data_IF_307060038974
#
_entry.id   IF_307060038974
#
_cell.length_a   1.000
_cell.length_b   1.000
_cell.length_c   1.000
_cell.angle_alpha   90.00
_cell.angle_beta   90.00
_cell.angle_gamma   90.00
#
_symmetry.space_group_name_H-M   'P 1'
#
loop_
_entity.id
_entity.type
_entity.pdbx_description
1 polymer ?
#
# COMPACT_ATOMS: atom_id res chain seq x y z
N UNK A 1 12.03 -6.05 -14.25
CA UNK A 1 12.82 -5.49 -14.98
C UNK A 1 12.47 -4.12 -16.06
N UNK A 2 12.14 -2.87 -16.58
CA UNK A 2 11.90 -2.19 -17.60
C UNK A 2 12.81 -3.01 -18.76
N UNK A 3 11.67 -3.82 -19.43
CA UNK A 3 12.13 -4.39 -20.46
C UNK A 3 11.88 -3.51 -21.79
N UNK A 4 12.76 -2.72 -22.87
CA UNK A 4 11.97 -2.63 -23.84
C UNK A 4 11.85 -3.59 -25.03
N UNK A 5 12.00 -4.47 -24.71
CA UNK A 5 11.17 -5.68 -25.11
C UNK A 5 9.68 -5.85 -25.25
N UNK A 6 9.25 -5.64 -23.79
CA UNK A 6 7.90 -6.10 -23.89
C UNK A 6 7.24 -4.71 -23.95
N UNK A 7 7.75 -3.23 -23.67
CA UNK A 7 7.54 -2.16 -23.79
C UNK A 7 6.86 -1.79 -25.89
N UNK A 8 8.12 -2.66 -26.38
CA UNK A 8 7.56 -2.32 -27.76
C UNK A 8 6.79 -3.63 -28.25
N UNK A 9 6.64 -4.67 -27.64
CA UNK A 9 5.38 -5.36 -27.81
C UNK A 9 3.94 -4.91 -27.32
N UNK A 10 3.89 -4.13 -26.00
CA UNK A 10 2.96 -3.51 -25.58
C UNK A 10 2.22 -2.43 -26.23
N UNK A 11 3.06 -1.86 -27.18
CA UNK A 11 2.50 -0.60 -28.42
C UNK A 11 2.31 -1.84 -29.56
N UNK A 12 3.01 -2.64 -29.87
CA UNK A 12 2.60 -3.05 -31.32
C UNK A 12 1.30 -3.62 -31.05
N UNK A 13 0.50 -3.77 -29.92
CA UNK A 13 -0.72 -4.57 -29.34
C UNK A 13 -1.87 -3.72 -29.59
N UNK A 14 -1.38 -2.39 -28.95
CA UNK A 14 -2.15 -1.15 -29.19
C UNK A 14 -2.33 -0.39 -30.35
N UNK A 15 -1.79 -0.58 -31.39
CA UNK A 15 -2.00 0.39 -33.12
C UNK A 15 -1.06 1.37 -32.24
N UNK A 16 -0.57 1.73 -31.92
CA UNK A 16 0.50 3.18 -30.80
C UNK A 16 0.49 3.93 -32.69
N UNK A 17 0.53 3.46 -33.69
CA UNK A 17 1.26 4.28 -34.77
C UNK A 17 0.52 5.97 -34.90
N UNK A 18 -0.18 6.02 -34.68
CA UNK A 18 -0.60 7.03 -34.85
C UNK A 18 -0.68 8.66 -33.91
N UNK A 19 -0.51 8.13 -32.49
CA UNK A 19 -0.71 9.38 -31.96
C UNK A 19 0.00 9.61 -30.77
N UNK A 20 0.56 8.70 -30.62
CA UNK A 20 1.37 8.89 -28.87
C UNK A 20 2.94 9.83 -29.21
N UNK A 21 2.75 11.12 -29.07
CA UNK A 21 4.27 12.10 -29.10
C UNK A 21 4.84 11.87 -27.69
N UNK A 22 4.10 11.04 -26.27
CA UNK A 22 4.83 11.38 -25.41
C UNK A 22 4.77 9.66 -24.70
N UNK A 23 5.49 9.33 -23.73
CA UNK A 23 5.50 8.28 -23.22
C UNK A 23 6.00 9.25 -21.29
N UNK A 24 5.10 9.17 -20.34
CA UNK A 24 5.40 8.54 -19.09
C UNK A 24 5.77 8.04 -18.46
N UNK A 25 6.95 7.95 -17.92
CA UNK A 25 7.65 6.59 -17.17
C UNK A 25 7.81 7.09 -15.53
N UNK A 26 7.61 6.19 -14.81
CA UNK A 26 8.06 6.55 -13.48
C UNK A 26 8.18 5.17 -12.76
N UNK A 27 8.72 5.04 -11.39
CA UNK A 27 9.26 3.71 -11.02
C UNK A 27 10.15 3.78 -10.48
N UNK A 28 10.61 2.79 -9.63
CA UNK A 28 12.60 2.68 -9.17
C UNK A 28 13.18 2.57 -10.28
N UNK A 29 12.71 2.09 -11.41
CA UNK A 29 14.23 1.48 -12.51
C UNK A 29 13.68 2.39 -13.78
N UNK A 30 12.75 2.90 -13.70
CA UNK A 30 12.55 3.85 -14.79
C UNK A 30 13.85 4.50 -15.91
N UNK A 31 14.53 5.07 -14.69
CA UNK A 31 16.03 5.54 -15.97
C UNK A 31 16.59 4.20 -16.49
N UNK A 32 16.30 3.21 -16.38
CA UNK A 32 16.96 1.61 -17.36
C UNK A 32 16.63 1.95 -18.53
N UNK A 33 15.30 2.95 -18.73
CA UNK A 33 14.52 3.18 -19.76
C UNK A 33 15.93 4.47 -20.65
N UNK A 34 15.45 4.47 -21.92
CA UNK A 34 16.71 5.41 -22.51
C UNK A 34 15.17 6.80 -22.25
N UNK A 35 15.61 7.78 -23.13
CA UNK A 35 14.76 8.92 -23.16
C UNK A 35 14.47 9.04 -24.82
N UNK A 36 13.81 7.99 -25.52
CA UNK A 36 13.21 7.85 -26.78
C UNK A 36 13.11 6.40 -27.18
N UNK A 37 11.45 5.90 -27.62
CA UNK A 37 11.46 4.33 -28.39
C UNK A 37 10.86 5.13 -29.50
N UNK A 38 11.93 3.96 -30.57
CA UNK A 38 11.35 4.77 -31.89
C UNK A 38 10.92 6.32 -31.78
N UNK A 39 10.12 6.83 -32.47
CA UNK A 39 9.94 8.40 -32.48
C UNK A 39 9.17 8.85 -31.47
N UNK A 40 8.88 7.85 -30.29
CA UNK A 40 8.49 8.65 -29.34
C UNK A 40 9.40 9.05 -27.98
N UNK A 41 9.03 9.99 -27.39
CA UNK A 41 9.41 10.35 -26.65
C UNK A 41 9.51 10.25 -25.11
N UNK A 42 10.68 10.00 -24.40
CA UNK A 42 10.42 9.41 -22.68
C UNK A 42 10.30 10.36 -21.99
N UNK A 43 9.58 10.70 -20.75
CA UNK A 43 9.84 11.58 -20.08
C UNK A 43 9.67 10.74 -18.40
N UNK A 44 10.93 10.92 -17.67
CA UNK A 44 11.07 10.32 -16.90
C UNK A 44 10.78 11.18 -15.38
N UNK A 45 9.81 10.74 -14.90
CA UNK A 45 9.24 11.36 -13.45
C UNK A 45 9.57 10.32 -12.35
N UNK A 46 10.03 11.42 -11.70
CA UNK A 46 10.15 10.80 -10.04
C UNK A 46 9.17 9.95 -9.58
N UNK A 47 9.53 9.17 -8.80
CA UNK A 47 8.15 7.77 -8.50
C UNK A 47 7.38 8.63 -7.39
N UNK A 48 8.30 9.40 -6.64
CA UNK A 48 7.48 10.17 -5.23
C UNK A 48 6.60 11.34 -5.62
N UNK A 49 7.47 12.06 -6.53
CA UNK A 49 6.27 13.28 -7.23
C UNK A 49 5.33 12.66 -7.90
N UNK A 50 5.19 11.86 -8.73
CA UNK A 50 3.94 11.14 -9.65
C UNK A 50 3.15 10.86 -8.58
N UNK A 51 3.30 9.69 -7.73
CA UNK A 51 2.55 9.32 -6.70
C UNK A 51 1.66 10.19 -6.39
N UNK A 52 2.22 11.24 -5.13
CA UNK A 52 2.13 12.22 -4.32
C UNK A 52 1.13 13.09 -5.88
N UNK A 53 1.51 13.74 -7.15
CA UNK A 53 0.28 14.25 -8.08
C UNK A 53 -0.96 13.33 -7.90
N UNK A 54 -0.41 12.08 -8.56
CA UNK A 54 -1.69 10.96 -8.91
C UNK A 54 -2.78 11.00 -7.82
N UNK A 55 -2.41 11.00 -6.36
CA UNK A 55 -2.74 10.67 -5.54
C UNK A 55 -3.64 11.52 -4.61
N UNK A 56 -3.21 13.16 -5.21
CA UNK A 56 -3.92 14.67 -4.98
C UNK A 56 -5.03 14.70 -5.75
N UNK A 57 -4.84 13.97 -6.99
CA UNK A 57 -5.71 14.00 -8.24
C UNK A 57 -6.90 13.44 -8.14
N UNK A 58 -7.12 12.12 -8.02
CA UNK A 58 -7.34 11.19 -7.48
C UNK A 58 -8.23 11.43 -6.00
N UNK A 59 -7.73 11.82 -5.12
CA UNK A 59 -8.33 11.54 -3.63
C UNK A 59 -9.42 13.59 -4.18
N UNK A 60 -9.07 14.42 -5.18
CA UNK A 60 -9.70 15.66 -5.27
C UNK A 60 -9.83 16.43 -3.80
N UNK A 61 -8.63 15.92 -2.90
CA UNK A 61 -8.47 16.71 -1.82
C UNK A 61 -7.02 17.64 -1.87
N UNK A 62 -7.78 19.66 -1.38
CA UNK A 62 -6.66 20.62 -1.62
C UNK A 62 -5.61 20.46 -0.98
N UNK A 63 -4.57 20.88 -2.18
CA UNK A 63 -3.38 20.97 -1.24
C UNK A 63 -2.95 22.23 -0.33
N UNK A 64 -4.19 22.73 0.17
CA UNK A 64 -4.13 23.62 1.22
C UNK A 64 -2.96 22.98 2.15
N UNK A 65 -4.01 22.12 3.10
CA UNK A 65 -3.53 21.17 4.17
C UNK A 65 -2.49 20.17 4.13
N UNK A 66 -1.73 19.74 4.64
CA UNK A 66 -0.34 18.62 4.94
C UNK A 66 -1.42 16.92 4.46
N UNK A 67 -1.40 16.44 3.96
CA UNK A 67 -1.68 15.55 3.71
C UNK A 67 -0.56 14.57 3.49
N UNK A 68 -0.87 12.84 4.37
CA UNK A 68 0.12 11.67 3.89
C UNK A 68 -0.95 10.97 2.84
N UNK A 69 -0.30 10.76 2.32
CA UNK A 69 0.21 9.75 0.97
C UNK A 69 0.49 8.41 1.47
N UNK A 70 -0.28 7.31 1.58
CA UNK A 70 0.04 5.94 1.39
C UNK A 70 0.34 5.65 0.45
N UNK A 71 1.85 5.08 0.18
CA UNK A 71 1.93 4.14 -1.55
C UNK A 71 2.03 3.28 -0.99
N UNK A 72 0.98 2.02 -1.26
CA UNK A 72 0.65 0.55 -0.46
C UNK A 72 0.97 -0.42 -1.95
N UNK A 73 2.30 -0.25 -1.96
CA UNK A 73 2.42 -1.20 -3.10
C UNK A 73 3.38 -2.90 -2.36
N UNK A 74 4.62 -3.38 -3.14
CA UNK A 74 4.82 -4.05 -2.57
C UNK A 74 6.20 -4.11 -1.34
N UNK A 75 6.08 -3.21 -0.99
CA UNK A 75 6.21 -2.39 0.46
C UNK A 75 5.37 -1.28 0.65
N UNK A 76 5.29 -0.40 2.17
CA UNK A 76 5.10 0.87 2.03
C UNK A 76 5.43 2.20 1.96
N UNK A 77 5.32 3.21 1.69
CA UNK A 77 6.08 4.30 1.04
C UNK A 77 4.49 5.16 1.61
N UNK A 78 5.25 6.31 3.32
CA UNK A 78 4.64 7.54 3.50
C UNK A 78 5.65 8.88 2.69
N UNK A 79 4.21 9.69 2.16
CA UNK A 79 4.83 10.93 1.45
C UNK A 79 3.91 11.96 2.36
N UNK A 80 4.62 13.21 2.26
CA UNK A 80 3.97 14.11 2.56
C UNK A 80 3.74 15.03 1.56
N UNK A 81 2.41 15.57 1.09
CA UNK A 81 2.00 16.48 0.00
C UNK A 81 1.93 17.64 1.11
N UNK A 82 2.57 19.13 0.44
CA UNK A 82 2.42 20.13 1.51
C UNK A 82 2.61 21.16 0.22
N UNK A 83 2.13 22.32 0.19
CA UNK A 83 2.14 23.47 -0.54
C UNK A 83 2.60 22.91 -2.29
N UNK A 84 1.89 22.07 -2.68
CA UNK A 84 2.50 21.27 -3.84
C UNK A 84 3.53 20.55 -3.90
N UNK A 85 4.15 20.76 -3.00
CA UNK A 85 5.48 19.52 -3.13
C UNK A 85 4.74 18.46 -2.06
N UNK A 86 5.55 17.17 -2.25
CA UNK A 86 5.58 15.52 -2.24
C UNK A 86 7.40 15.09 -1.45
N UNK A 87 7.40 14.90 0.33
CA UNK A 87 8.29 14.63 0.34
C UNK A 87 8.76 13.09 0.90
N UNK A 88 8.80 12.42 0.36
CA UNK A 88 8.96 10.76 1.09
C UNK A 88 9.28 11.12 2.64
N UNK A 89 8.38 10.72 3.83
CA UNK A 89 9.02 11.09 5.43
C UNK A 89 9.25 10.17 5.76
N UNK A 90 8.81 8.44 5.30
CA UNK A 90 8.81 7.31 6.15
C UNK A 90 8.22 6.19 4.95
N UNK A 91 8.92 4.99 6.06
CA UNK A 91 8.40 3.77 5.10
C UNK A 91 8.75 2.51 5.52
N UNK A 92 7.97 1.53 4.90
CA UNK A 92 8.57 0.13 4.96
C UNK A 92 8.51 -0.73 4.27
N UNK A 93 9.88 -2.47 4.70
CA UNK A 93 9.37 -2.98 3.62
C UNK A 93 8.53 -3.85 3.89
N UNK A 94 7.36 -3.63 4.71
CA UNK A 94 6.07 -4.60 4.86
C UNK A 94 5.03 -3.63 4.13
N UNK A 95 4.34 -5.20 3.12
CA UNK A 95 3.40 -4.47 2.49
C UNK A 95 3.11 -5.67 1.65
N UNK A 96 2.22 -5.39 0.35
CA UNK A 96 1.50 -6.48 -0.20
C UNK A 96 2.98 -7.74 -0.94
N UNK A 97 4.35 -7.42 -0.87
CA UNK A 97 5.19 -8.28 -1.07
C UNK A 97 5.46 -9.46 0.02
N UNK A 98 4.97 -8.76 1.11
CA UNK A 98 5.11 -9.41 2.39
C UNK A 98 4.02 -10.01 2.45
N UNK A 99 2.97 -9.60 2.36
CA UNK A 99 1.51 -10.48 2.37
C UNK A 99 2.11 -12.13 1.11
N UNK A 100 2.74 -11.84 -0.04
CA UNK A 100 2.86 -13.13 -0.65
C UNK A 100 3.83 -13.36 -0.06
N UNK A 101 5.30 -13.28 -0.04
CA UNK A 101 6.30 -14.02 0.78
C UNK A 101 5.54 -14.92 1.69
N UNK A 102 4.95 -14.28 2.52
CA UNK A 102 4.34 -15.27 3.93
C UNK A 102 3.82 -16.17 3.74
N UNK A 103 2.94 -15.66 2.70
CA UNK A 103 1.70 -16.61 2.30
C UNK A 103 2.17 -18.19 1.58
N UNK A 104 3.35 -17.72 0.87
CA UNK A 104 4.45 -19.09 0.23
C UNK A 104 4.91 -19.70 1.07
N UNK A 105 5.27 -19.19 2.05
CA UNK A 105 5.78 -19.86 3.27
C UNK A 105 4.91 -21.07 4.22
N UNK A 106 3.87 -20.37 4.73
CA UNK A 106 3.37 -20.90 5.75
C UNK A 106 1.81 -21.19 4.83
N UNK A 107 1.61 -21.12 3.62
CA UNK A 107 -0.01 -21.40 3.27
C UNK A 107 0.40 -22.15 1.75
N UNK A 108 1.41 -22.05 1.35
CA UNK A 108 1.99 -22.72 -0.05
C UNK A 108 1.28 -22.04 -1.52
N UNK A 109 0.79 -21.12 -1.12
CA UNK A 109 0.15 -19.79 -2.03
C UNK A 109 0.69 -18.32 -2.07
N UNK A 110 0.89 -18.05 -3.74
CA UNK A 110 1.33 -16.51 -3.90
C UNK A 110 -0.49 -16.18 -4.91
N UNK A 111 -1.22 -16.60 -4.86
CA UNK A 111 -2.43 -16.35 -5.44
C UNK A 111 -3.10 -14.94 -4.62
N UNK A 112 -3.01 -13.83 -4.75
CA UNK A 112 -3.77 -12.87 -4.09
C UNK A 112 -5.48 -13.35 -3.67
N UNK A 113 -6.13 -13.87 -4.58
CA UNK A 113 -7.56 -14.23 -4.32
C UNK A 113 -7.37 -15.21 -3.31
N UNK A 114 -6.82 -15.94 -3.81
CA UNK A 114 -6.73 -17.65 -2.97
C UNK A 114 -6.63 -16.69 -0.78
N UNK A 115 -5.47 -16.23 -1.09
CA UNK A 115 -5.26 -15.43 0.12
C UNK A 115 -6.40 -14.74 0.96
N UNK A 116 -7.32 -13.98 0.01
CA UNK A 116 -8.07 -12.82 0.37
C UNK A 116 -9.44 -13.90 1.24
N UNK A 117 -9.78 -15.22 0.17
CA UNK A 117 -10.48 -15.90 0.92
C UNK A 117 -10.60 -16.67 2.23
N UNK A 118 -9.17 -17.16 1.98
CA UNK A 118 -8.28 -17.70 3.35
C UNK A 118 -8.83 -16.64 4.62
N UNK A 119 -7.71 -15.42 4.18
CA UNK A 119 -8.18 -14.54 5.49
C UNK A 119 -9.78 -14.05 5.80
N UNK A 120 -10.52 -13.78 4.65
CA UNK A 120 -12.16 -13.58 4.88
C UNK A 120 -12.38 -15.03 5.74
N UNK A 121 -12.47 -15.86 5.69
CA UNK A 121 -13.37 -16.95 6.87
C UNK A 121 -12.07 -16.97 7.70
N UNK A 122 -10.73 -16.39 8.23
CA UNK A 122 -10.36 -16.68 9.45
C UNK A 122 -10.63 -15.38 10.13
N UNK A 123 -10.08 -15.54 11.54
CA UNK A 123 -10.00 -14.98 12.63
C UNK A 123 -8.15 -14.88 12.65
N UNK A 124 -7.71 -13.55 13.40
CA UNK A 124 -6.13 -13.43 13.28
C UNK A 124 -5.95 -13.45 14.75
N UNK A 125 -7.17 -13.47 15.69
CA UNK A 125 -6.98 -13.75 17.14
C UNK A 125 -6.77 -15.37 17.59
N UNK A 126 -6.72 -16.01 16.41
CA UNK A 126 -6.00 -17.68 16.38
C UNK A 126 -4.65 -17.43 16.22
N UNK A 127 -4.22 -16.58 15.73
CA UNK A 127 -2.30 -16.71 15.77
C UNK A 127 -1.72 -15.18 16.67
N UNK A 128 -2.69 -14.29 16.70
CA UNK A 128 -2.02 -13.12 17.57
C UNK A 128 -2.40 -12.84 18.57
N UNK A 129 -1.52 -12.50 19.91
CA UNK A 129 -2.23 -12.09 21.04
C UNK A 129 -3.00 -11.15 20.93
N UNK A 130 -4.06 -10.73 21.81
CA UNK A 130 -4.38 -9.64 21.83
C UNK A 130 -4.37 -8.87 22.70
N UNK A 131 -4.68 -7.83 23.55
CA UNK A 131 -4.68 -7.03 24.80
C UNK A 131 -4.69 -8.28 25.91
N UNK A 132 -5.98 -8.08 26.27
CA UNK A 132 -6.69 -9.19 27.11
C UNK A 132 -5.86 -10.67 27.36
N UNK A 133 -5.37 -11.37 26.21
CA UNK A 133 -4.13 -12.45 26.58
C UNK A 133 -3.09 -11.73 27.12
N UNK A 134 -2.35 -10.19 27.48
CA UNK A 134 -1.41 -9.62 27.93
C UNK A 134 -1.48 -9.02 28.91
N UNK A 135 -2.64 -8.34 29.39
CA UNK A 135 -2.90 -7.19 30.05
C UNK A 135 -3.55 -7.47 31.21
N UNK A 136 -3.34 -7.40 32.52
CA UNK A 136 -5.04 -7.50 33.30
C UNK A 136 -5.63 -5.82 33.18
N UNK A 137 -5.47 -5.41 32.56
CA UNK A 137 -6.14 -4.27 32.57
C UNK A 137 -6.62 -3.51 30.92
N UNK A 138 -7.65 -2.35 31.30
CA UNK A 138 -7.42 -1.18 29.78
C UNK A 138 -5.99 -0.58 29.81
N UNK A 139 -6.09 -0.19 28.32
CA UNK A 139 -5.00 0.58 28.01
C UNK A 139 -5.52 1.84 27.64
N UNK A 140 -5.73 2.59 28.21
CA UNK A 140 -6.19 3.87 27.74
C UNK A 140 -7.45 3.49 27.14
N UNK A 141 -7.71 4.41 26.09
CA UNK A 141 -9.22 4.08 24.98
C UNK A 141 -9.07 2.69 24.56
N UNK A 142 -8.24 1.76 24.35
CA UNK A 142 -7.94 0.57 23.25
C UNK A 142 -8.90 -0.18 23.43
N UNK A 143 -9.48 -1.07 22.65
CA UNK A 143 -10.23 -2.48 22.46
C UNK A 143 -9.44 -3.79 22.94
N UNK A 144 -10.05 -4.36 24.34
CA UNK A 144 -9.39 -5.61 24.63
C UNK A 144 -9.08 -6.48 23.38
N UNK A 145 -9.79 -6.50 22.30
CA UNK A 145 -9.16 -7.42 21.14
C UNK A 145 -8.31 -6.52 20.66
N UNK A 146 -7.10 -5.35 20.77
CA UNK A 146 -6.62 -5.07 19.84
C UNK A 146 -5.33 -6.21 20.43
N UNK A 147 -5.16 -6.12 18.92
CA UNK A 147 -3.84 -7.06 18.64
C UNK A 147 -2.45 -6.71 19.28
N UNK A 148 -1.95 -7.39 20.48
CA UNK A 148 -0.72 -6.87 20.84
C UNK A 148 0.73 -6.83 20.65
N UNK A 149 0.55 -8.70 20.18
CA UNK A 149 1.82 -9.13 19.58
C UNK A 149 1.01 -9.89 18.10
N UNK A 150 1.57 -9.68 17.30
CA UNK A 150 1.41 -10.42 15.99
C UNK A 150 1.99 -11.60 15.53
N UNK A 151 0.94 -12.94 15.69
CA UNK A 151 2.09 -14.28 15.83
C UNK A 151 2.09 -14.26 16.87
N UNK A 152 2.20 -14.18 18.22
CA UNK A 152 2.50 -13.85 19.01
C UNK A 152 1.80 -15.87 19.81
N UNK A 153 0.81 -15.66 19.56
CA UNK A 153 -0.16 -16.73 20.38
C UNK A 153 0.62 -17.86 20.00
N UNK A 154 1.31 -18.39 18.23
CA UNK A 154 1.90 -19.71 17.83
C UNK A 154 2.96 -19.71 18.85
N UNK A 155 3.80 -19.33 19.27
CA UNK A 155 5.03 -19.77 20.44
C UNK A 155 4.33 -20.42 21.46
N UNK A 156 2.77 -19.90 21.82
CA UNK A 156 2.16 -21.28 23.06
C UNK A 156 1.10 -22.01 22.83
N UNK A 157 0.72 -22.34 22.01
CA UNK A 157 0.07 -23.13 21.06
C UNK A 157 0.37 -24.73 20.88
N UNK A 158 0.29 -25.99 21.03
CA UNK A 158 0.66 -27.05 20.57
C UNK A 158 -0.77 -27.25 19.62
N UNK A 159 -1.45 -26.59 19.50
CA UNK A 159 -2.58 -27.01 18.62
C UNK A 159 -2.41 -26.79 17.13
N UNK A 160 -2.76 -27.23 16.30
CA UNK A 160 -2.97 -27.03 14.66
C UNK A 160 -3.45 -25.72 14.61
N UNK A 161 -3.56 -25.08 13.84
CA UNK A 161 -3.81 -23.76 13.63
C UNK A 161 -3.98 -23.95 12.21
N UNK A 162 -5.46 -22.87 11.80
CA UNK A 162 -6.33 -23.44 10.27
C UNK A 162 -4.85 -22.45 9.69
N UNK A 163 -5.03 -22.52 8.42
CA UNK A 163 -4.72 -22.16 6.98
C UNK A 163 -4.93 -20.73 7.21
N UNK A 164 -6.73 -20.50 7.41
CA UNK A 164 -7.76 -18.95 7.52
C UNK A 164 -6.91 -18.23 8.70
N UNK A 165 -6.53 -18.81 9.66
CA UNK A 165 -6.19 -17.76 10.64
C UNK A 165 -4.79 -17.20 10.60
N UNK A 166 -3.78 -17.99 9.41
CA UNK A 166 -2.95 -17.46 9.23
C UNK A 166 -2.80 -16.51 8.55
N UNK A 167 -3.14 -16.76 7.18
CA UNK A 167 -3.94 -15.90 6.48
C UNK A 167 -4.67 -14.43 6.80
N UNK A 168 -5.02 -14.89 7.57
CA UNK A 168 -5.97 -13.67 8.30
C UNK A 168 -4.80 -12.97 9.23
N UNK A 169 -3.84 -13.17 9.93
CA UNK A 169 -2.69 -12.69 11.08
C UNK A 169 -2.02 -12.35 9.85
N UNK A 170 -1.38 -12.51 8.77
CA UNK A 170 -0.55 -12.46 7.14
C UNK A 170 -1.00 -10.51 6.99
N UNK A 171 -2.43 -10.79 7.03
CA UNK A 171 -2.99 -9.70 6.41
C UNK A 171 -3.37 -8.36 7.61
N UNK A 172 -3.45 -8.94 8.71
CA UNK A 172 -3.52 -8.12 9.76
C UNK A 172 -2.13 -7.44 10.13
N UNK A 173 -1.21 -7.93 10.07
CA UNK A 173 -0.21 -7.64 10.66
C UNK A 173 0.69 -6.30 9.16
N UNK A 174 0.04 -6.79 8.29
CA UNK A 174 0.28 -6.08 7.09
C UNK A 174 -0.48 -4.32 6.71
N UNK A 175 -1.42 -4.54 7.62
CA UNK A 175 -2.41 -3.54 7.34
C UNK A 175 -2.16 -2.57 8.43
N UNK A 176 -2.15 -3.08 9.82
CA UNK A 176 -1.63 -2.94 11.22
C UNK A 176 -0.38 -1.64 11.07
N UNK A 177 0.48 -2.62 10.70
CA UNK A 177 2.20 -2.03 10.60
C UNK A 177 1.97 -0.45 9.18
N UNK A 178 1.48 -0.66 8.02
CA UNK A 178 1.04 0.36 7.20
C UNK A 178 0.30 1.57 8.17
N UNK A 179 -0.82 1.19 8.37
CA UNK A 179 -2.18 1.91 9.55
C UNK A 179 -1.01 3.01 10.82
N UNK A 180 -0.13 2.15 11.11
CA UNK A 180 0.86 2.75 12.37
C UNK A 180 2.17 3.88 11.49
N UNK A 181 2.88 3.51 10.47
CA UNK A 181 3.12 4.16 9.99
C UNK A 181 2.66 5.57 9.52
N UNK A 182 1.96 5.25 9.03
CA UNK A 182 0.56 6.36 8.65
C UNK A 182 0.54 7.21 9.22
N UNK A 183 0.04 7.01 10.39
CA UNK A 183 -1.30 7.75 11.29
C UNK A 183 -0.02 8.54 12.19
N UNK A 184 1.52 7.68 12.27
CA UNK A 184 2.48 8.36 13.21
C UNK A 184 3.33 9.90 12.17
N UNK A 185 2.89 9.33 10.91
CA UNK A 185 3.82 10.75 10.09
C UNK A 185 2.57 11.57 9.78
N UNK A 186 0.79 11.22 9.94
CA UNK A 186 0.27 12.17 9.97
C UNK A 186 0.57 13.27 11.59
N UNK A 187 0.28 12.68 12.33
CA UNK A 187 0.06 12.83 13.43
C UNK A 187 1.43 14.32 13.72
N UNK A 188 2.71 13.51 13.33
CA UNK A 188 4.12 14.46 13.25
C UNK A 188 4.03 15.50 12.89
N UNK A 189 3.20 15.23 11.40
CA UNK A 189 3.15 16.67 10.53
C UNK A 189 1.80 17.69 10.47
N UNK A 190 0.81 17.18 11.27
CA UNK A 190 -0.34 17.70 12.23
C UNK A 190 -1.44 17.42 10.83
N UNK A 191 -1.08 16.51 9.61
CA UNK A 191 -2.31 16.08 8.91
C UNK A 191 -3.33 15.68 9.11
N UNK A 192 -4.64 16.16 8.37
CA UNK A 192 -5.31 15.55 8.44
C UNK A 192 -6.36 14.39 8.55
N UNK A 193 -5.96 14.29 6.48
CA UNK A 193 -6.07 13.36 5.72
C UNK A 193 -4.81 12.13 5.31
N UNK A 194 -5.19 11.39 5.51
CA UNK A 194 -4.49 10.09 4.91
C UNK A 194 -5.16 9.15 3.59
N UNK A 195 -4.28 9.91 2.31
CA UNK A 195 -4.66 9.14 0.87
C UNK A 195 -4.38 7.87 0.93
N UNK A 196 -5.04 6.90 0.96
CA UNK A 196 -3.83 5.19 0.99
C UNK A 196 -4.68 4.51 -1.27
N UNK A 197 -3.29 4.75 -1.98
CA UNK A 197 -2.38 4.75 -2.98
C UNK A 197 -2.35 3.22 -3.15
N UNK A 198 -2.11 2.64 -4.66
CA UNK A 198 -1.48 1.49 -4.74
C UNK A 198 -2.15 -0.04 -5.09
N UNK A 199 -1.30 -0.74 -5.45
CA UNK A 199 -2.48 -2.25 -5.79
C UNK A 199 -3.03 -2.40 -4.14
N UNK A 200 -2.21 -2.55 -3.16
CA UNK A 200 -2.11 -3.32 -1.89
C UNK A 200 -3.90 -3.13 -1.60
N UNK A 201 -4.46 -1.70 -1.44
CA UNK A 201 -5.86 -1.78 -1.01
C UNK A 201 -6.89 -1.96 -1.87
N UNK A 202 -6.86 -2.72 -2.91
CA UNK A 202 -7.92 -3.48 -3.73
C UNK A 202 -7.35 -5.09 -3.50
N UNK A 203 -6.88 -5.17 -2.34
CA UNK A 203 -7.12 -6.41 -1.33
C UNK A 203 -7.92 -6.32 -0.32
N UNK A 204 -9.14 -6.74 0.06
CA UNK A 204 -10.12 -5.80 0.66
C UNK A 204 -9.96 -6.35 1.98
N UNK A 205 -8.99 -7.30 2.85
CA UNK A 205 -8.72 -8.02 3.77
C UNK A 205 -7.84 -6.85 4.07
N UNK A 206 -6.45 -6.63 3.75
CA UNK A 206 -5.65 -5.42 3.96
C UNK A 206 -6.35 -3.65 3.74
N UNK A 207 -7.02 -3.49 3.29
CA UNK A 207 -7.97 -2.22 3.59
C UNK A 207 -8.34 -2.32 4.58
N UNK A 208 -9.24 -3.01 4.97
CA UNK A 208 -10.01 -3.42 6.62
C UNK A 208 -8.87 -2.97 7.74
N UNK A 209 -8.12 -4.14 7.23
CA UNK A 209 -6.78 -3.85 8.76
C UNK A 209 -6.55 -2.92 8.84
N UNK A 210 -5.87 -1.81 8.08
CA UNK A 210 -5.32 -0.40 7.79
C UNK A 210 -6.79 0.80 8.26
N UNK A 211 -7.75 0.31 7.67
CA UNK A 211 -8.86 1.26 8.51
C UNK A 211 -8.90 1.13 9.23
N UNK A 212 -9.18 0.11 10.09
CA UNK A 212 -9.24 -0.53 11.63
C UNK A 212 -8.40 0.14 12.51
N UNK A 213 -7.13 -0.33 12.10
CA UNK A 213 -5.88 0.30 13.14
C UNK A 213 -5.60 1.66 12.89
N UNK A 214 -5.88 2.46 11.78
CA UNK A 214 -6.01 3.53 11.59
C UNK A 214 -7.13 4.66 12.64
N UNK A 215 -8.18 4.06 12.61
CA UNK A 215 -9.36 4.57 13.21
C UNK A 215 -9.01 4.43 14.77
N UNK A 216 -8.56 3.58 15.40
CA UNK A 216 -7.57 3.78 16.82
C UNK A 216 -6.98 4.66 17.03
N UNK A 217 -6.38 5.41 15.98
CA UNK A 217 -5.51 6.69 16.29
C UNK A 217 -6.45 7.91 15.58
N UNK A 218 -7.65 7.59 15.63
CA UNK A 218 -8.50 8.89 15.26
C UNK A 218 -8.46 9.47 13.89
N UNK A 219 -8.06 8.54 12.75
CA UNK A 219 -7.92 8.67 11.59
C UNK A 219 -8.79 7.43 10.71
N UNK A 220 -9.34 8.70 9.35
CA UNK A 220 -10.13 7.72 8.79
C UNK A 220 -9.63 8.01 7.31
N UNK A 221 -8.72 6.87 6.80
CA UNK A 221 -7.45 7.05 5.49
C UNK A 221 -9.22 6.83 4.37
N UNK A 222 -8.43 7.69 3.55
CA UNK A 222 -9.35 7.96 2.10
C UNK A 222 -8.46 6.75 1.06
N UNK A 223 -9.57 5.90 0.32
CA UNK A 223 -9.16 5.28 -0.30
C UNK A 223 -9.86 5.53 -1.74
N UNK A 224 -9.25 6.36 -2.81
CA UNK A 224 -9.58 7.25 -4.22
C UNK A 224 -10.17 6.04 -4.91
N UNK A 225 -10.89 5.90 -5.88
CA UNK A 225 -10.87 4.66 -6.97
C UNK A 225 -10.06 4.91 -8.10
N UNK A 226 -9.93 4.20 -8.21
CA UNK A 226 -8.36 3.71 -9.28
C UNK A 226 -7.01 3.89 -8.88
N UNK A 227 -7.67 3.79 -6.99
CA UNK A 227 -5.86 4.76 -6.41
C UNK A 227 -4.90 3.25 -7.22
N UNK A 228 -4.84 2.19 -7.46
CA UNK A 228 -3.55 1.49 -8.12
C UNK A 228 -3.19 2.33 -9.39
N UNK A 229 -3.56 3.03 -10.09
CA UNK A 229 -3.00 3.54 -11.27
C UNK A 229 -2.45 4.95 -10.64
N UNK A 230 -2.60 5.54 -9.70
CA UNK A 230 -2.00 6.93 -9.08
C UNK A 230 -0.56 7.14 -9.42
N UNK A 231 0.20 6.42 -9.78
CA UNK A 231 1.83 6.59 -10.17
C UNK A 231 1.45 6.84 -11.70
N UNK A 232 1.10 6.32 -12.43
CA UNK A 232 0.52 6.45 -14.14
C UNK A 232 0.11 7.50 -14.02
N UNK A 233 -1.07 7.80 -13.79
CA UNK A 233 -1.41 9.22 -13.78
C UNK A 233 -0.78 10.11 -13.45
N UNK A 234 -0.20 10.29 -12.36
CA UNK A 234 0.61 11.36 -11.69
C UNK A 234 1.80 11.70 -13.00
N UNK A 235 2.63 10.51 -13.13
CA UNK A 235 3.71 10.70 -14.30
C UNK A 235 3.38 11.05 -15.29
N UNK A 236 2.27 11.53 -15.88
CA UNK A 236 1.51 11.84 -17.25
C UNK A 236 0.91 12.96 -16.77
N UNK A 237 0.34 13.50 -15.41
CA UNK A 237 -0.20 14.80 -15.47
C UNK A 237 1.41 15.69 -15.05
N UNK A 238 2.06 15.32 -14.65
CA UNK A 238 3.77 15.66 -14.55
C UNK A 238 4.67 16.02 -16.03
N UNK A 239 4.29 14.83 -17.05
CA UNK A 239 5.00 15.35 -18.43
C UNK A 239 4.09 16.04 -19.07
N UNK A 240 3.39 16.69 -18.88
CA UNK A 240 2.26 18.11 -19.46
C UNK A 240 2.80 18.94 -19.49
#
# INVERSE_FOLDING_TARGET
DPDLFLLKNLFSDINFETDVNLLAVTGGKHLNLGDEIESTKIIHVNEIDAVGEGAMNLSGLSNENPTVIVSAGSGTACILAQDGNFIHCSGTGVGGGTVLGLSKLLLDTTDPTEIAELAKLGNESGVDLILEDVVSGPIGELPSDTTAVNFGKISKIDSNISKQDIAAGIVNLVGQTAARIATSVATTFNAKEIVVVGRSPSFNGLKNSLEQAASIMGFSPHFPENGEYASALGALLMAE
#
